data_IF_580982888947
#
_entry.id   IF_580982888947
#
_cell.length_a   1.000
_cell.length_b   1.000
_cell.length_c   1.000
_cell.angle_alpha   90.00
_cell.angle_beta   90.00
_cell.angle_gamma   90.00
#
_symmetry.space_group_name_H-M   'P 1'
#
loop_
_entity.id
_entity.type
_entity.pdbx_description
1 polymer ?
#
# COMPACT_ATOMS: atom_id res chain seq x y z
N UNK A 1 -12.35 -11.22 -2.14
CA UNK A 1 -11.91 -11.09 -0.61
C UNK A 1 -10.31 -11.26 -0.71
N UNK A 2 -9.59 -10.50 0.48
CA UNK A 2 -8.06 -10.55 0.47
C UNK A 2 -8.02 -11.43 2.17
N UNK A 3 -6.98 -11.86 2.31
CA UNK A 3 -6.66 -12.60 3.58
C UNK A 3 -5.11 -12.10 3.31
N UNK A 4 -5.15 -11.45 4.40
CA UNK A 4 -3.48 -11.46 5.33
C UNK A 4 -3.23 -12.10 6.37
N UNK A 5 -1.64 -12.62 5.97
CA UNK A 5 -1.17 -13.69 7.10
C UNK A 5 0.13 -13.27 6.68
N UNK A 6 0.98 -13.07 8.32
CA UNK A 6 2.55 -12.76 8.49
C UNK A 6 3.00 -13.60 9.75
N UNK A 7 4.17 -13.93 9.55
CA UNK A 7 4.71 -14.06 10.49
C UNK A 7 6.12 -14.01 10.62
N UNK A 8 6.93 -13.27 11.90
CA UNK A 8 8.32 -12.91 11.71
C UNK A 8 8.82 -12.80 13.35
N UNK A 9 10.38 -12.36 12.82
CA UNK A 9 10.80 -11.85 14.43
C UNK A 9 10.73 -10.15 14.04
N UNK A 10 10.24 -9.31 14.99
CA UNK A 10 10.15 -8.19 15.06
C UNK A 10 11.09 -6.92 15.60
N UNK A 11 11.92 -6.36 14.96
CA UNK A 11 12.78 -4.91 15.81
C UNK A 11 11.93 -4.43 16.61
N UNK A 12 12.04 -4.05 17.64
CA UNK A 12 11.63 -3.64 19.36
C UNK A 12 11.03 -1.95 18.40
N UNK A 13 11.39 -1.60 16.99
CA UNK A 13 10.77 -0.13 17.04
C UNK A 13 10.76 -0.92 15.31
N UNK A 14 9.72 0.06 14.69
CA UNK A 14 9.65 -0.71 12.70
C UNK A 14 8.20 0.57 12.86
N UNK A 15 8.46 0.66 11.65
CA UNK A 15 7.26 1.15 10.75
C UNK A 15 7.70 0.71 9.18
N UNK A 16 5.96 0.11 8.86
CA UNK A 16 6.19 -0.80 7.74
C UNK A 16 4.56 0.37 7.08
N UNK A 17 4.61 0.26 5.93
CA UNK A 17 3.69 0.94 5.07
C UNK A 17 3.24 -0.57 3.98
N UNK A 18 1.61 -0.52 3.52
CA UNK A 18 1.13 -1.51 3.22
C UNK A 18 -0.22 -1.74 2.37
N UNK A 19 -0.44 -1.62 1.65
CA UNK A 19 -1.67 -1.54 0.42
C UNK A 19 -2.49 -2.74 -0.60
N UNK A 20 -3.76 -3.01 -0.63
CA UNK A 20 -4.16 -3.95 -0.93
C UNK A 20 -5.28 -3.23 -1.65
N UNK A 21 -5.50 -3.74 -3.19
CA UNK A 21 -6.73 -3.81 -3.59
C UNK A 21 -7.16 -5.18 -4.25
N UNK A 22 -8.45 -5.40 -4.41
CA UNK A 22 -8.93 -6.19 -5.05
C UNK A 22 -10.06 -6.40 -5.99
N UNK A 23 -10.40 -6.81 -7.11
CA UNK A 23 -11.58 -6.28 -8.12
C UNK A 23 -11.64 -7.20 -9.34
N UNK A 24 -12.53 -6.62 -10.03
CA UNK A 24 -12.73 -6.75 -11.86
C UNK A 24 -12.69 -5.27 -12.22
N UNK A 25 -11.59 -5.40 -13.61
CA UNK A 25 -11.70 -4.50 -14.25
C UNK A 25 -12.13 -5.16 -15.82
N UNK A 26 -13.28 -4.66 -16.37
CA UNK A 26 -13.83 -5.51 -18.09
C UNK A 26 -14.09 -6.99 -17.09
N UNK A 27 -14.72 -7.42 -16.47
CA UNK A 27 -14.63 -8.58 -16.10
C UNK A 27 -13.64 -9.23 -15.77
N UNK A 28 -12.53 -9.22 -15.53
CA UNK A 28 -11.26 -9.45 -15.38
C UNK A 28 -10.74 -9.38 -13.95
N UNK A 29 -10.21 -10.62 -13.17
CA UNK A 29 -9.64 -10.21 -11.76
C UNK A 29 -8.01 -9.50 -12.33
N UNK A 30 -8.29 -8.26 -11.39
CA UNK A 30 -7.39 -7.53 -11.10
C UNK A 30 -7.18 -7.14 -9.76
N UNK A 31 -5.70 -7.41 -9.40
CA UNK A 31 -5.54 -6.93 -7.67
C UNK A 31 -4.40 -6.46 -7.34
N UNK A 32 -3.51 -6.07 -6.31
CA UNK A 32 -2.15 -6.30 -5.80
C UNK A 32 -2.26 -5.90 -4.57
N UNK A 33 -0.89 -6.35 -4.12
CA UNK A 33 -0.26 -6.11 -3.02
C UNK A 33 1.24 -5.03 -2.83
N UNK A 34 1.10 -3.63 -2.17
CA UNK A 34 1.75 -3.19 -2.20
C UNK A 34 2.42 -2.85 -1.10
N UNK A 35 3.79 -2.60 -0.56
CA UNK A 35 4.36 -2.51 0.64
C UNK A 35 5.90 -2.45 0.96
N UNK A 36 6.49 -1.84 1.93
CA UNK A 36 7.98 -1.20 2.35
C UNK A 36 7.54 -1.02 3.52
N UNK A 37 8.80 -1.22 4.29
CA UNK A 37 9.45 -0.72 5.39
C UNK A 37 9.42 -2.04 7.24
N UNK A 38 9.47 -3.34 6.28
CA UNK A 38 9.24 -4.72 6.87
C UNK A 38 11.06 -5.48 6.32
N UNK A 39 11.64 -5.60 6.59
CA UNK A 39 12.33 -6.74 6.36
C UNK A 39 13.27 -5.68 5.82
N UNK A 40 15.03 -6.97 5.15
CA UNK A 40 15.81 -6.45 3.97
C UNK A 40 14.99 -6.98 2.60
N UNK A 41 14.62 -5.72 1.92
CA UNK A 41 14.32 -5.42 0.49
C UNK A 41 15.33 -5.00 -0.51
N UNK A 42 16.92 -5.32 0.05
CA UNK A 42 17.97 -5.40 -1.31
C UNK A 42 17.78 -6.41 -1.86
N UNK A 43 17.39 -7.34 -2.18
CA UNK A 43 17.26 -8.43 -3.03
C UNK A 43 15.95 -8.40 -3.59
N UNK A 44 14.61 -8.19 -3.01
CA UNK A 44 13.41 -8.53 -3.95
C UNK A 44 12.53 -7.39 -3.06
N UNK A 45 11.76 -6.45 -3.45
CA UNK A 45 10.35 -6.07 -3.11
C UNK A 45 9.22 -7.04 -2.59
N UNK A 46 8.36 -6.65 -1.68
CA UNK A 46 6.62 -7.48 -1.35
C UNK A 46 5.78 -7.14 -2.37
N UNK A 47 6.38 -6.00 -3.81
CA UNK A 47 5.10 -5.83 -4.29
C UNK A 47 4.74 -6.64 -5.30
N UNK A 48 3.39 -7.04 -5.73
CA UNK A 48 2.83 -7.30 -6.98
C UNK A 48 1.75 -6.96 -7.44
N UNK A 49 1.28 -7.27 -9.01
CA UNK A 49 0.19 -7.01 -9.52
C UNK A 49 -0.59 -8.26 -9.92
N UNK A 50 -1.55 -8.57 -9.85
CA UNK A 50 -2.20 -9.76 -10.01
C UNK A 50 -3.35 -9.46 -10.71
N UNK A 51 -3.55 -10.06 -12.50
CA UNK A 51 -3.90 -9.72 -13.61
C UNK A 51 -4.29 -11.42 -13.98
N UNK A 52 -5.77 -11.74 -14.30
CA UNK A 52 -6.04 -12.90 -15.39
C UNK A 52 -5.31 -14.05 -14.29
N UNK A 53 -5.35 -13.90 -12.99
CA UNK A 53 -4.63 -14.88 -12.53
C UNK A 53 -3.10 -15.19 -12.64
N UNK A 54 -2.62 -14.24 -13.09
CA UNK A 54 -0.87 -14.44 -13.42
C UNK A 54 -0.67 -13.25 -12.34
N UNK A 55 0.43 -13.91 -11.98
CA UNK A 55 1.23 -12.55 -10.93
C UNK A 55 2.54 -12.15 -11.65
N UNK A 56 2.70 -10.53 -11.17
CA UNK A 56 3.52 -9.72 -11.83
C UNK A 56 4.11 -8.94 -11.27
N UNK A 57 5.40 -9.21 -10.80
CA UNK A 57 6.37 -8.02 -9.97
C UNK A 57 6.67 -7.56 -10.50
N UNK A 58 6.31 -6.41 -9.29
CA UNK A 58 6.77 -4.97 -8.90
C UNK A 58 8.02 -4.89 -8.25
N UNK A 59 8.89 -3.48 -8.54
CA UNK A 59 10.19 -3.27 -7.96
C UNK A 59 9.91 -2.63 -6.63
N UNK A 60 10.42 -0.90 -6.19
CA UNK A 60 10.14 -0.49 -5.27
C UNK A 60 8.79 0.58 -5.36
N UNK A 61 7.90 0.27 -4.93
CA UNK A 61 6.69 1.34 -5.02
C UNK A 61 6.43 2.35 -3.00
N UNK A 62 6.63 3.76 -4.05
CA UNK A 62 6.77 4.25 -2.81
C UNK A 62 5.25 5.21 -2.45
N UNK A 63 4.67 5.27 -1.40
CA UNK A 63 3.73 6.10 -1.09
C UNK A 63 4.02 7.65 -0.87
N UNK A 64 3.68 8.19 -0.99
CA UNK A 64 3.85 9.64 -0.89
C UNK A 64 2.38 10.31 -0.21
N UNK A 65 2.97 10.33 1.30
CA UNK A 65 1.65 10.88 1.90
C UNK A 65 1.79 12.24 1.90
N UNK A 66 0.70 12.82 1.92
CA UNK A 66 0.88 14.56 2.31
C UNK A 66 0.91 14.70 3.56
N UNK A 67 1.79 15.99 3.84
CA UNK A 67 1.76 16.43 5.29
C UNK A 67 0.96 17.66 5.31
N UNK A 68 0.07 17.61 6.62
CA UNK A 68 -0.04 19.28 6.94
C UNK A 68 0.84 20.17 7.46
N UNK A 69 0.50 21.43 7.63
CA UNK A 69 1.36 22.64 7.70
C UNK A 69 2.39 21.88 8.81
N UNK A 70 1.65 21.07 10.05
CA UNK A 70 2.68 21.36 11.38
C UNK A 70 3.31 19.81 10.88
N UNK A 71 3.70 19.57 9.63
CA UNK A 71 4.97 18.33 9.31
C UNK A 71 4.31 16.86 9.67
N UNK A 72 2.71 16.62 9.64
CA UNK A 72 2.33 15.68 10.42
C UNK A 72 1.52 14.85 9.57
N UNK A 73 1.62 13.80 9.03
CA UNK A 73 0.74 13.00 7.85
C UNK A 73 -0.59 13.48 8.17
N UNK A 74 -1.04 13.68 6.60
CA UNK A 74 -2.53 14.56 6.77
C UNK A 74 -3.06 12.89 5.70
N UNK A 75 -3.48 11.88 6.40
CA UNK A 75 -3.93 10.42 5.59
C UNK A 75 -5.41 10.52 5.21
N UNK A 76 -6.00 11.96 5.38
CA UNK A 76 -7.17 12.37 4.25
C UNK A 76 -7.12 12.73 3.14
N UNK A 77 -6.01 13.39 2.74
CA UNK A 77 -5.85 14.07 1.62
C UNK A 77 -5.33 12.93 0.53
N UNK A 78 -5.29 13.31 -0.79
CA UNK A 78 -5.61 12.74 -1.61
C UNK A 78 -3.35 12.32 -1.64
N UNK A 79 -3.14 10.49 -1.69
CA UNK A 79 -1.83 10.30 -1.73
C UNK A 79 -1.26 10.00 -3.32
N UNK A 80 -0.37 9.71 -3.32
CA UNK A 80 0.28 8.95 -4.64
C UNK A 80 0.99 8.26 -4.45
N UNK A 81 0.46 7.06 -5.74
CA UNK A 81 1.74 5.67 -5.48
C UNK A 81 2.33 5.73 -6.69
N UNK A 82 3.71 5.72 -6.81
CA UNK A 82 5.14 5.49 -7.77
C UNK A 82 5.59 4.34 -7.68
N UNK A 83 5.77 3.72 -8.94
CA UNK A 83 7.20 2.87 -8.55
C UNK A 83 8.00 3.17 -8.78
N UNK A 84 9.48 2.67 -9.10
CA UNK A 84 10.72 3.05 -9.64
C UNK A 84 11.22 2.56 -11.07
N UNK A 85 10.58 1.74 -11.19
CA UNK A 85 10.31 0.65 -12.35
C UNK A 85 9.17 1.42 -13.45
N UNK A 86 8.52 2.13 -12.87
CA UNK A 86 7.38 2.76 -13.71
C UNK A 86 6.41 2.44 -13.82
N UNK A 87 6.10 1.24 -13.38
CA UNK A 87 5.19 0.38 -13.75
C UNK A 87 3.82 0.04 -12.95
N UNK A 88 3.84 0.93 -12.10
CA UNK A 88 2.62 1.23 -10.97
C UNK A 88 2.43 2.56 -10.96
N UNK A 89 1.72 3.46 -11.34
CA UNK A 89 1.52 4.87 -11.20
C UNK A 89 -0.34 5.02 -10.63
N UNK A 90 -0.58 5.77 -9.74
CA UNK A 90 -1.85 5.78 -9.28
C UNK A 90 -2.07 7.11 -8.01
N UNK A 91 -3.18 7.58 -8.31
CA UNK A 91 -3.30 8.67 -6.80
C UNK A 91 -4.54 7.50 -6.11
N UNK A 92 -4.31 7.93 -5.15
CA UNK A 92 -5.30 7.71 -3.67
C UNK A 92 -6.25 8.25 -3.41
N UNK A 93 -7.56 8.25 -3.38
CA UNK A 93 -8.44 9.51 -2.81
C UNK A 93 -9.11 8.24 -1.44
N UNK A 94 -8.83 9.14 -0.22
CA UNK A 94 -9.03 8.36 0.47
C UNK A 94 -10.75 8.75 1.05
N UNK A 95 -11.48 7.78 1.81
CA UNK A 95 -12.78 7.87 2.30
C UNK A 95 -13.08 7.46 3.69
N UNK A 96 -12.25 6.52 4.80
CA UNK A 96 -12.29 6.38 5.73
C UNK A 96 -11.04 6.51 6.27
N UNK A 97 -10.62 6.76 7.17
CA UNK A 97 -9.44 6.43 8.25
C UNK A 97 -9.74 5.53 9.34
N UNK A 98 -8.94 3.70 9.47
CA UNK A 98 -9.74 3.65 10.74
C UNK A 98 -8.45 3.54 11.55
N UNK A 99 -8.23 4.45 12.19
CA UNK A 99 -7.08 5.09 13.08
C UNK A 99 -7.01 4.22 14.49
N UNK A 100 -6.12 3.89 14.90
CA UNK A 100 -5.69 3.06 16.73
C UNK A 100 -4.17 3.32 16.73
N UNK A 101 -4.23 4.01 18.79
CA UNK A 101 -3.41 4.91 18.85
C UNK A 101 -3.36 3.88 20.48
N UNK A 102 -2.27 2.99 20.78
CA UNK A 102 -2.04 2.75 21.48
C UNK A 102 -0.81 2.88 22.36
N UNK A 103 -0.72 3.87 23.51
CA UNK A 103 0.40 4.06 24.34
C UNK A 103 0.72 3.52 25.55
N UNK A 104 1.83 3.10 26.03
CA UNK A 104 1.32 1.98 27.55
C UNK A 104 3.12 2.24 27.80
N UNK A 105 3.37 3.19 28.61
CA UNK A 105 4.57 3.32 28.83
C UNK A 105 5.83 3.32 28.02
N UNK A 106 6.66 2.74 27.97
CA UNK A 106 7.56 2.63 26.03
C UNK A 106 7.05 1.87 25.56
N UNK A 107 6.08 0.95 25.10
CA UNK A 107 4.98 1.18 24.12
C UNK A 107 4.19 1.45 23.67
N UNK A 108 4.62 1.95 21.74
CA UNK A 108 3.22 2.67 20.87
C UNK A 108 3.19 1.63 19.36
N UNK A 109 1.76 1.70 19.36
CA UNK A 109 1.29 0.94 18.31
C UNK A 109 0.37 2.44 17.83
N UNK A 110 0.85 3.13 16.30
CA UNK A 110 0.12 4.28 15.78
C UNK A 110 -0.42 3.45 14.71
N UNK A 111 -1.54 2.96 14.35
CA UNK A 111 -1.91 2.06 13.20
C UNK A 111 -3.00 3.20 12.46
N UNK A 112 -2.71 3.59 11.18
CA UNK A 112 -3.14 4.00 10.14
C UNK A 112 -4.04 3.47 9.09
N UNK A 113 -5.21 2.47 8.77
CA UNK A 113 -5.30 1.94 8.12
C UNK A 113 -6.31 2.44 7.04
N UNK A 114 -6.27 3.60 6.06
CA UNK A 114 -7.11 4.38 5.43
C UNK A 114 -7.42 3.33 4.22
N UNK A 115 -9.50 3.69 3.93
CA UNK A 115 -9.72 3.13 3.23
C UNK A 115 -10.26 3.83 1.87
N UNK A 116 -9.96 3.92 0.58
CA UNK A 116 -10.64 5.00 -0.46
C UNK A 116 -10.56 3.57 -1.83
N UNK A 117 -10.55 4.72 -2.87
CA UNK A 117 -10.44 4.47 -4.25
C UNK A 117 -9.07 5.22 -4.93
N UNK A 118 -8.32 3.67 -5.87
CA UNK A 118 -7.27 4.17 -6.38
C UNK A 118 -7.96 4.60 -8.21
N UNK A 119 -7.12 5.64 -8.67
CA UNK A 119 -7.11 5.96 -9.58
C UNK A 119 -5.71 5.84 -10.61
N UNK A 120 -5.63 5.21 -11.49
CA UNK A 120 -3.93 5.07 -12.16
C UNK A 120 -3.77 3.70 -12.87
N UNK A 121 -2.44 3.93 -13.22
CA UNK A 121 -2.43 2.23 -13.87
C UNK A 121 -1.58 1.77 -13.80
N UNK A 122 -1.37 0.17 -14.66
CA UNK A 122 -0.81 -1.17 -13.88
C UNK A 122 0.31 -1.34 -15.53
N UNK A 123 1.48 -1.36 -15.64
CA UNK A 123 2.03 -2.41 -16.32
C UNK A 123 2.91 -3.60 -16.71
N UNK A 124 1.94 -4.69 -16.66
CA UNK A 124 2.29 -6.12 -16.67
C UNK A 124 3.62 -5.99 -17.21
N UNK A 125 4.27 -7.15 -17.17
CA UNK A 125 5.53 -8.11 -17.34
C UNK A 125 5.55 -8.24 -19.14
N UNK A 126 4.45 -8.45 -19.86
CA UNK A 126 4.09 -8.15 -21.07
C UNK A 126 3.81 -7.03 -22.30
N UNK A 127 3.87 -5.90 -21.00
CA UNK A 127 4.10 -4.36 -21.69
C UNK A 127 2.56 -3.94 -21.35
N UNK A 128 1.46 -4.77 -21.09
CA UNK A 128 0.03 -4.47 -21.45
C UNK A 128 0.00 -3.44 -20.15
N UNK A 129 -0.94 -2.44 -20.40
CA UNK A 129 -1.26 -1.46 -19.83
C UNK A 129 -3.07 -1.73 -18.72
N UNK A 130 -2.83 -1.94 -17.88
CA UNK A 130 -4.42 -2.27 -17.05
C UNK A 130 -4.47 -0.92 -16.38
N UNK A 131 -5.40 -0.15 -16.91
CA UNK A 131 -5.78 1.36 -16.30
C UNK A 131 -6.97 1.09 -15.20
N UNK A 132 -7.21 1.76 -14.37
CA UNK A 132 -7.95 1.32 -12.94
C UNK A 132 -8.33 2.64 -12.48
N UNK A 133 -10.25 2.76 -12.42
CA UNK A 133 -10.61 3.70 -12.26
C UNK A 133 -11.91 3.56 -10.76
N UNK A 134 -11.86 4.29 -9.66
CA UNK A 134 -12.85 4.08 -8.39
C UNK A 134 -12.59 2.91 -7.88
N UNK A 135 -11.21 2.25 -8.02
CA UNK A 135 -11.12 1.14 -7.43
C UNK A 135 -11.29 1.04 -6.45
N UNK A 136 -11.52 0.64 -5.12
CA UNK A 136 -11.50 -0.18 -3.88
C UNK A 136 -10.25 -0.69 -3.41
N UNK A 137 -9.71 0.14 -2.55
CA UNK A 137 -9.30 -0.38 -1.73
C UNK A 137 -8.47 -0.18 -0.76
N UNK A 138 -7.41 -0.76 0.28
CA UNK A 138 -6.79 0.64 1.54
C UNK A 138 -4.73 0.91 1.10
N UNK A 139 -5.15 1.32 2.35
CA UNK A 139 -3.12 1.81 2.26
C UNK A 139 -3.26 2.36 3.50
N UNK A 140 -1.98 1.45 4.55
CA UNK A 140 -1.77 1.58 5.66
C UNK A 140 -0.74 2.24 5.70
N UNK A 141 0.18 3.18 7.11
CA UNK A 141 0.82 3.23 7.62
C UNK A 141 1.22 2.71 8.94
N UNK A 142 2.18 1.76 9.92
CA UNK A 142 1.36 1.30 11.24
C UNK A 142 3.03 1.93 11.75
N UNK A 143 3.38 2.25 12.77
CA UNK A 143 4.22 2.39 13.45
C UNK A 143 3.99 2.13 14.85
N UNK A 144 5.10 0.82 15.38
CA UNK A 144 5.29 0.46 16.42
C UNK A 144 6.53 0.06 17.48
N UNK A 145 6.33 -0.15 18.53
CA UNK A 145 7.02 0.78 19.18
C UNK A 145 7.05 -0.68 20.39
N UNK A 146 7.72 -1.98 20.57
CA UNK A 146 7.27 -3.03 21.49
C UNK A 146 8.37 -3.14 22.27
#
# INVERSE_FOLDING_TARGET
GILDWGRGVWTYENTWYWSAANGKIDNDLFGFSLGYGFGDTSQASENMIFYKGKAHKLDRVQFIIPSSPDGQPDYMKPWTFSSNDGRFESSFNPILDRSSKTKVAVLESDQHQVFGHFNGKAILDDHTVVEFEDFLGFAEKVHNKW
#
